data_IF_464380374436
#
_entry.id   IF_464380374436
#
_cell.length_a   1.000
_cell.length_b   1.000
_cell.length_c   1.000
_cell.angle_alpha   90.00
_cell.angle_beta   90.00
_cell.angle_gamma   90.00
#
_symmetry.space_group_name_H-M   'P 1'
#
loop_
_entity.id
_entity.type
_entity.pdbx_description
1 polymer ?
#
# COMPACT_ATOMS: atom_id res chain seq x y z
N UNK A 1 -21.78 2.03 39.83
CA UNK A 1 -21.08 3.57 39.72
C UNK A 1 -22.18 4.70 40.08
N UNK A 2 -21.31 5.35 41.27
CA UNK A 2 -21.77 6.90 41.35
C UNK A 2 -21.81 8.08 40.43
N UNK A 3 -22.67 8.57 40.18
CA UNK A 3 -22.66 9.87 38.99
C UNK A 3 -21.47 10.95 39.47
N UNK A 4 -21.59 11.38 40.47
CA UNK A 4 -19.96 11.58 41.15
C UNK A 4 -18.76 11.20 40.68
N UNK A 5 -18.72 9.71 40.88
CA UNK A 5 -17.57 8.84 40.35
C UNK A 5 -17.11 8.88 38.99
N UNK A 6 -18.39 9.27 38.26
CA UNK A 6 -18.33 9.17 36.48
C UNK A 6 -17.71 10.63 36.35
N UNK A 7 -18.38 11.34 36.93
CA UNK A 7 -18.20 13.16 37.34
C UNK A 7 -16.50 13.35 36.87
N UNK A 8 -16.17 12.82 38.20
CA UNK A 8 -14.62 12.83 38.71
C UNK A 8 -13.67 11.96 37.49
N UNK A 9 -14.33 10.88 37.40
CA UNK A 9 -13.29 10.17 36.31
C UNK A 9 -13.47 10.85 34.72
N UNK A 10 -14.81 11.16 34.03
CA UNK A 10 -14.53 12.26 33.02
C UNK A 10 -13.69 13.48 33.34
N UNK A 11 -14.13 14.53 34.40
CA UNK A 11 -12.70 15.61 34.74
C UNK A 11 -11.23 15.07 34.84
N UNK A 12 -11.06 14.39 35.40
CA UNK A 12 -9.63 13.97 35.37
C UNK A 12 -8.93 13.15 34.06
N UNK A 13 -9.70 12.76 33.13
CA UNK A 13 -9.06 12.38 32.36
C UNK A 13 -9.33 13.78 31.01
N UNK A 14 -10.62 14.42 31.20
CA UNK A 14 -10.08 15.13 30.19
C UNK A 14 -8.93 16.90 30.62
N UNK A 15 -8.57 16.82 32.19
CA UNK A 15 -7.91 17.35 32.48
C UNK A 15 -6.08 16.95 31.57
N UNK A 16 -6.12 15.52 31.65
CA UNK A 16 -4.92 14.77 31.29
C UNK A 16 -4.78 14.78 29.81
N UNK A 17 -6.03 14.44 29.19
CA UNK A 17 -5.59 15.05 27.70
C UNK A 17 -5.46 16.25 27.18
N UNK A 18 -5.65 17.40 27.76
CA UNK A 18 -5.43 18.73 27.71
C UNK A 18 -3.57 19.09 27.64
N UNK A 19 -3.24 18.61 28.87
CA UNK A 19 -1.37 18.56 28.69
C UNK A 19 -0.66 18.01 27.99
N UNK A 20 -1.51 17.31 27.28
CA UNK A 20 -0.63 16.60 26.27
C UNK A 20 -0.37 16.90 24.89
N UNK A 21 -1.06 17.80 24.78
CA UNK A 21 -1.30 18.85 23.21
C UNK A 21 -0.42 20.22 22.97
N UNK A 22 1.23 19.44 23.35
CA UNK A 22 1.57 20.28 22.45
C UNK A 22 3.23 20.27 22.42
N UNK A 23 3.60 19.49 21.60
CA UNK A 23 5.34 19.98 20.70
C UNK A 23 5.19 18.11 19.62
N UNK A 24 4.82 18.79 18.18
CA UNK A 24 5.43 18.01 17.57
C UNK A 24 5.75 19.52 16.26
N UNK A 25 6.47 20.49 16.50
CA UNK A 25 6.93 20.98 15.16
C UNK A 25 8.22 20.10 14.67
N UNK A 26 7.61 19.96 13.46
CA UNK A 26 8.30 19.26 12.44
C UNK A 26 9.82 19.77 12.40
N UNK A 27 10.70 18.41 12.57
CA UNK A 27 12.13 18.57 11.62
C UNK A 27 11.95 18.45 10.07
N UNK A 28 11.77 19.20 9.06
CA UNK A 28 12.13 18.54 7.84
C UNK A 28 13.69 18.76 7.72
N UNK A 29 13.71 17.21 7.79
CA UNK A 29 15.28 17.00 7.43
C UNK A 29 15.25 16.77 6.08
N UNK A 30 16.13 17.53 5.41
CA UNK A 30 16.58 17.57 4.01
C UNK A 30 16.74 15.85 3.71
N UNK A 31 16.47 15.34 2.49
CA UNK A 31 17.36 14.64 2.00
C UNK A 31 18.27 14.42 1.25
N UNK A 32 19.53 14.16 1.14
CA UNK A 32 20.63 13.92 0.14
C UNK A 32 20.05 14.02 -0.95
N UNK A 33 19.89 14.70 -2.64
CA UNK A 33 19.40 14.10 -3.97
C UNK A 33 20.49 12.92 -3.89
N UNK A 34 20.21 11.87 -3.99
CA UNK A 34 20.94 10.68 -4.96
C UNK A 34 21.69 10.74 -6.57
N UNK A 35 22.26 11.11 -6.67
CA UNK A 35 22.69 10.88 -8.13
C UNK A 35 21.67 10.05 -9.05
N UNK A 36 21.41 10.58 -10.41
CA UNK A 36 20.76 9.58 -10.94
C UNK A 36 21.40 8.47 -11.61
N UNK A 37 20.78 7.52 -12.07
CA UNK A 37 21.65 6.18 -12.91
C UNK A 37 21.42 6.72 -13.96
N UNK A 38 23.11 6.15 -14.43
CA UNK A 38 23.48 6.65 -15.96
C UNK A 38 23.63 5.32 -15.76
N UNK A 39 22.99 4.72 -16.84
CA UNK A 39 22.71 3.33 -17.08
C UNK A 39 22.39 3.13 -18.53
N UNK A 40 22.74 3.11 -19.28
CA UNK A 40 22.49 2.48 -21.07
C UNK A 40 20.78 2.29 -21.16
N UNK A 41 20.24 2.58 -22.61
CA UNK A 41 19.30 2.32 -23.04
C UNK A 41 20.18 0.59 -23.93
N UNK A 42 19.21 -0.03 -23.79
CA UNK A 42 19.56 -1.18 -24.65
C UNK A 42 18.01 -1.96 -24.89
N UNK A 43 18.05 -1.88 -25.96
CA UNK A 43 16.51 -2.04 -27.01
C UNK A 43 16.64 -3.48 -26.82
N UNK A 44 15.16 -3.98 -26.23
CA UNK A 44 14.48 -5.32 -26.60
C UNK A 44 13.63 -4.79 -27.66
N UNK A 45 13.55 -6.18 -29.01
CA UNK A 45 13.16 -5.61 -29.86
C UNK A 45 11.62 -5.97 -29.58
N UNK A 46 10.60 -4.95 -30.00
CA UNK A 46 9.24 -5.39 -30.40
C UNK A 46 8.84 -6.60 -31.29
N UNK A 47 8.30 -7.46 -30.59
CA UNK A 47 7.83 -8.49 -31.45
C UNK A 47 5.83 -7.85 -31.43
N UNK A 48 6.11 -8.49 -33.34
CA UNK A 48 3.76 -7.62 -33.10
C UNK A 48 2.79 -8.24 -32.63
N UNK A 49 2.57 -7.28 -31.81
CA UNK A 49 0.83 -7.94 -31.31
C UNK A 49 0.53 -6.71 -32.36
N UNK A 50 -0.24 -7.85 -33.51
CA UNK A 50 -1.36 -7.26 -34.24
C UNK A 50 -2.45 -7.52 -33.58
N UNK A 51 -3.23 -6.31 -33.09
CA UNK A 51 -4.82 -6.28 -32.91
C UNK A 51 -5.06 -5.02 -33.30
N UNK A 52 -5.62 -4.71 -34.16
CA UNK A 52 -6.16 -3.26 -35.16
C UNK A 52 -7.67 -3.19 -33.70
N UNK A 53 -7.49 -2.07 -33.37
CA UNK A 53 -9.43 -1.44 -33.40
C UNK A 53 -8.69 -0.31 -33.85
N UNK A 54 -9.31 0.38 -34.78
CA UNK A 54 -9.38 1.57 -35.56
C UNK A 54 -10.23 2.23 -35.05
N UNK A 55 -10.50 3.65 -34.53
CA UNK A 55 -11.81 4.57 -34.67
C UNK A 55 -11.04 6.00 -35.24
N UNK A 56 -10.73 6.35 -36.02
CA UNK A 56 -11.15 7.83 -36.76
C UNK A 56 -10.54 8.83 -36.35
N UNK A 57 -9.61 9.38 -36.79
CA UNK A 57 -9.78 11.42 -36.73
C UNK A 57 -8.52 11.82 -35.97
N UNK A 58 -7.55 12.17 -36.45
CA UNK A 58 -5.98 12.55 -35.81
C UNK A 58 -6.77 14.21 -35.97
N UNK A 59 -6.74 15.42 -35.11
CA UNK A 59 -4.94 15.42 -35.05
C UNK A 59 -4.25 15.86 -33.29
N UNK A 60 -2.94 15.23 -33.95
CA UNK A 60 -2.21 15.57 -32.32
C UNK A 60 -2.46 16.96 -32.52
N UNK A 61 -2.55 17.32 -30.95
CA UNK A 61 -1.97 18.75 -30.85
C UNK A 61 -2.38 18.95 -29.48
N UNK A 62 -2.40 18.60 -28.47
CA UNK A 62 -2.55 18.75 -26.86
C UNK A 62 -2.41 17.56 -26.14
N UNK A 63 -0.92 16.80 -26.15
CA UNK A 63 -0.52 16.07 -25.24
C UNK A 63 0.08 16.80 -24.41
N UNK A 64 -0.10 16.92 -22.97
CA UNK A 64 0.45 17.74 -22.53
C UNK A 64 -0.04 19.02 -21.29
N UNK A 65 -0.98 17.97 -20.02
CA UNK A 65 -1.63 18.43 -19.25
C UNK A 65 -1.95 16.83 -18.23
N UNK A 66 -1.17 15.86 -18.27
CA UNK A 66 -1.63 14.76 -17.45
C UNK A 66 0.07 14.12 -17.16
N UNK A 67 0.79 15.17 -16.65
CA UNK A 67 2.04 14.46 -16.06
C UNK A 67 1.31 15.11 -14.59
N UNK A 68 0.68 13.74 -14.04
CA UNK A 68 0.54 14.20 -12.09
C UNK A 68 -0.95 13.21 -11.74
N UNK A 69 -1.43 12.32 -12.49
CA UNK A 69 -2.89 11.89 -12.17
C UNK A 69 -2.19 10.63 -11.69
N UNK A 70 -1.94 9.59 -10.18
CA UNK A 70 -1.61 8.84 -10.28
C UNK A 70 -2.45 7.48 -10.93
N UNK A 71 -1.61 7.27 -11.83
CA UNK A 71 -2.79 5.78 -12.25
C UNK A 71 -2.97 5.14 -11.27
N UNK A 72 -4.71 5.54 -11.71
CA UNK A 72 -5.88 4.47 -10.59
C UNK A 72 -6.15 3.36 -10.59
N UNK A 73 -4.57 2.67 -9.97
CA UNK A 73 -4.39 1.15 -10.24
C UNK A 73 -5.69 0.50 -9.58
N UNK A 74 -6.33 -0.10 -10.59
CA UNK A 74 -7.43 -0.69 -10.48
C UNK A 74 -7.69 -1.45 -9.39
N UNK A 75 -9.14 -1.69 -9.02
CA UNK A 75 -9.82 -2.32 -7.68
C UNK A 75 -9.03 -2.97 -7.49
N UNK A 76 -8.63 -2.85 -5.84
CA UNK A 76 -7.84 -3.75 -4.63
C UNK A 76 -7.60 -4.89 -5.09
N UNK A 77 -6.61 -5.56 -4.92
CA UNK A 77 -7.39 -6.77 -4.73
C UNK A 77 -7.51 -7.81 -3.04
N UNK A 78 -8.54 -8.15 -3.54
CA UNK A 78 -9.52 -8.38 -2.07
C UNK A 78 -8.76 -9.27 -1.09
N UNK A 79 -7.68 -10.51 -1.63
CA UNK A 79 -7.03 -11.22 -0.80
C UNK A 79 -5.91 -10.18 -0.27
N UNK A 80 -5.12 -9.34 -1.10
CA UNK A 80 -4.03 -8.29 -0.30
C UNK A 80 -5.08 -7.43 1.00
N UNK A 81 -6.00 -6.56 0.70
CA UNK A 81 -7.17 -5.98 1.67
C UNK A 81 -6.81 -7.26 2.58
N UNK A 82 -7.63 -8.39 2.58
CA UNK A 82 -8.24 -9.26 3.64
C UNK A 82 -6.66 -9.74 4.72
N UNK A 83 -5.25 -9.31 4.05
CA UNK A 83 -4.22 -9.91 4.48
C UNK A 83 -3.82 -8.46 5.89
N UNK A 84 -4.62 -7.20 4.75
CA UNK A 84 -4.01 -5.89 5.94
C UNK A 84 -4.56 -6.02 7.05
N UNK A 85 -6.39 -6.07 6.78
CA UNK A 85 -7.49 -6.25 7.57
C UNK A 85 -7.44 -7.24 8.84
N UNK A 86 -6.27 -7.72 8.44
CA UNK A 86 -6.14 -9.34 9.79
C UNK A 86 -4.63 -9.14 10.30
N UNK A 87 -4.24 -7.63 10.62
CA UNK A 87 -2.23 -7.55 10.97
C UNK A 87 -1.41 -8.33 9.81
N UNK A 88 -1.93 -8.59 8.96
CA UNK A 88 -0.68 -8.63 7.84
C UNK A 88 -0.14 -7.93 7.29
N UNK A 89 0.97 -8.38 7.12
CA UNK A 89 2.09 -7.01 5.98
C UNK A 89 2.27 -8.16 4.78
N UNK A 90 1.46 -7.55 3.55
CA UNK A 90 1.31 -7.53 2.08
C UNK A 90 3.27 -7.26 1.46
N UNK A 91 3.87 -8.46 0.90
CA UNK A 91 4.67 -8.37 -0.01
C UNK A 91 4.46 -8.92 -1.18
N UNK A 92 4.87 -8.32 -1.82
CA UNK A 92 4.52 -9.39 -3.56
C UNK A 92 6.26 -9.45 -3.46
N UNK A 93 6.00 -10.82 -3.86
CA UNK A 93 7.60 -11.76 -4.47
C UNK A 93 7.04 -12.04 -5.94
N UNK A 94 8.11 -12.15 -6.50
CA UNK A 94 7.89 -12.83 -8.20
C UNK A 94 8.72 -14.47 -8.06
N UNK A 95 7.95 -15.35 -8.52
CA UNK A 95 8.24 -16.72 -8.69
C UNK A 95 9.64 -16.47 -9.39
N UNK A 96 10.01 -18.01 -10.27
CA UNK A 96 10.75 -18.25 -11.13
C UNK A 96 11.06 -18.02 -12.40
N UNK A 97 9.20 -17.84 -12.62
CA UNK A 97 8.66 -17.51 -14.25
C UNK A 97 8.72 -15.98 -14.51
N UNK A 98 8.85 -15.04 -13.10
CA UNK A 98 8.26 -13.76 -12.75
C UNK A 98 7.20 -13.00 -12.66
N UNK A 99 6.09 -14.86 -12.44
CA UNK A 99 4.96 -14.14 -12.36
C UNK A 99 5.08 -13.28 -10.67
N UNK A 100 3.91 -12.46 -10.26
CA UNK A 100 3.81 -11.93 -9.30
C UNK A 100 2.89 -12.53 -8.31
N UNK A 101 3.01 -13.00 -6.73
CA UNK A 101 2.04 -13.51 -5.57
C UNK A 101 2.24 -12.65 -4.63
N UNK A 102 1.34 -12.79 -4.02
CA UNK A 102 1.11 -11.77 -2.89
C UNK A 102 1.58 -12.87 -1.74
N UNK A 103 2.18 -12.32 -0.84
CA UNK A 103 2.73 -13.15 0.86
C UNK A 103 2.20 -12.43 1.87
N UNK A 104 1.37 -13.09 2.73
CA UNK A 104 1.35 -12.46 3.74
C UNK A 104 1.91 -12.62 4.37
N UNK A 105 2.60 -10.90 5.84
CA UNK A 105 3.64 -12.09 6.77
C UNK A 105 2.95 -11.19 8.18
N UNK A 106 2.92 -12.52 8.39
CA UNK A 106 2.58 -11.92 10.30
C UNK A 106 3.52 -11.65 11.61
N UNK A 107 3.15 -10.79 12.65
CA UNK A 107 4.36 -10.96 13.50
C UNK A 107 4.77 -11.44 14.12
N UNK A 108 4.15 -12.87 14.23
CA UNK A 108 4.69 -14.48 15.00
C UNK A 108 5.71 -15.25 13.59
N UNK A 109 5.85 -14.62 12.93
CA UNK A 109 6.73 -15.01 11.78
C UNK A 109 5.97 -15.51 10.89
N UNK A 110 4.44 -16.45 10.96
CA UNK A 110 3.94 -16.87 9.64
C UNK A 110 4.12 -15.82 8.69
N UNK A 111 4.29 -16.78 7.77
CA UNK A 111 3.82 -16.15 6.58
C UNK A 111 3.15 -17.30 5.65
N UNK A 112 2.26 -16.74 5.04
CA UNK A 112 0.54 -17.41 4.30
C UNK A 112 0.69 -16.75 2.66
N UNK A 113 0.44 -17.48 1.14
CA UNK A 113 0.02 -17.14 0.48
C UNK A 113 -1.24 -16.20 0.72
N UNK A 114 -1.27 -15.00 0.03
CA UNK A 114 -2.83 -13.71 0.35
C UNK A 114 -4.20 -14.79 -0.43
N UNK A 115 -4.03 -15.95 -1.35
CA UNK A 115 -5.28 -16.23 -1.00
C UNK A 115 -5.48 -17.39 -0.49
N UNK A 116 -4.16 -18.18 -0.12
CA UNK A 116 -4.24 -19.70 0.95
C UNK A 116 -4.66 -18.75 2.24
N UNK A 117 -4.66 -17.52 2.78
CA UNK A 117 -4.88 -16.78 4.00
C UNK A 117 -6.91 -16.54 3.77
N UNK A 118 -6.88 -15.91 2.72
CA UNK A 118 -8.24 -15.27 2.25
C UNK A 118 -9.26 -16.82 2.32
N UNK A 119 -9.34 -17.74 1.50
CA UNK A 119 -9.84 -18.78 1.75
C UNK A 119 -9.72 -19.82 3.25
N UNK A 120 -8.74 -19.49 4.43
CA UNK A 120 -8.78 -20.11 5.13
C UNK A 120 -8.14 -21.03 5.37
N UNK A 121 -7.04 -21.87 4.20
CA UNK A 121 -6.04 -22.97 3.58
C UNK A 121 -5.15 -22.45 4.45
N UNK A 122 -4.22 -21.14 4.84
CA UNK A 122 -3.58 -20.87 5.46
C UNK A 122 -3.93 -19.83 6.69
N UNK A 123 -2.90 -20.07 8.09
CA UNK A 123 -3.44 -19.51 8.88
C UNK A 123 -2.14 -18.88 9.70
N UNK A 124 -2.01 -17.26 10.49
CA UNK A 124 -1.14 -17.28 11.49
C UNK A 124 -1.41 -18.22 12.51
N UNK A 125 -0.17 -18.30 13.12
CA UNK A 125 -0.02 -19.42 14.42
C UNK A 125 -0.96 -18.90 15.63
N UNK A 126 -1.12 -17.31 15.67
CA UNK A 126 -2.10 -16.64 16.97
C UNK A 126 -3.54 -17.01 16.24
N UNK A 127 -4.11 -17.90 15.77
CA UNK A 127 -5.21 -18.12 15.48
C UNK A 127 -6.00 -19.21 15.87
N UNK A 128 -4.75 -19.96 16.66
CA UNK A 128 -5.29 -21.67 17.31
C UNK A 128 -6.17 -21.70 18.69
#
# INVERSE_FOLDING_TARGET
>A
MSYKSFLYIVAVFGLLMAVSGCSLVGKNETVPSLPAPTGEEQQVPEAPQENTQASSTEPETRLREQAGQPAQTGMANPASLYCLEHSGTLEITKDAEGGEQGVCKFSDGTECDEWKFFRGECKPAELE
#
